data_IF_745099373293
#
_entry.id   IF_745099373293
#
_cell.length_a   1.000
_cell.length_b   1.000
_cell.length_c   1.000
_cell.angle_alpha   90.00
_cell.angle_beta   90.00
_cell.angle_gamma   90.00
#
_symmetry.space_group_name_H-M   'P 1'
#
loop_
_entity.id
_entity.type
_entity.pdbx_description
1 polymer ?
#
# COMPACT_ATOMS: atom_id res chain seq x y z
N UNK A 1 -7.90 6.22 -26.43
CA UNK A 1 -9.13 5.78 -25.44
C UNK A 1 -8.68 7.08 -24.46
N UNK A 2 -10.12 7.51 -24.63
CA UNK A 2 -10.10 8.63 -23.74
C UNK A 2 -10.77 8.46 -22.44
N UNK A 3 -10.16 8.07 -21.37
CA UNK A 3 -11.00 8.10 -19.99
C UNK A 3 -11.34 9.00 -19.79
N UNK A 4 -12.56 8.98 -19.70
CA UNK A 4 -13.81 10.47 -18.64
C UNK A 4 -13.53 10.23 -17.27
N UNK A 5 -13.19 11.32 -17.00
CA UNK A 5 -12.81 11.58 -15.71
C UNK A 5 -13.89 12.06 -14.93
N UNK A 6 -15.00 11.13 -14.20
CA UNK A 6 -15.95 11.46 -13.64
C UNK A 6 -15.82 12.66 -12.04
N UNK A 7 -15.78 13.88 -12.18
CA UNK A 7 -15.70 14.60 -11.51
C UNK A 7 -17.01 14.83 -10.59
N UNK A 8 -17.25 14.88 -9.14
CA UNK A 8 -17.76 14.76 -8.59
C UNK A 8 -17.47 16.26 -7.95
N UNK A 9 -18.47 16.77 -7.72
CA UNK A 9 -18.48 18.53 -7.61
C UNK A 9 -18.16 18.50 -6.07
N UNK A 10 -16.90 18.92 -5.56
CA UNK A 10 -16.55 19.38 -4.44
C UNK A 10 -14.86 19.47 -4.67
N UNK A 11 -14.19 20.50 -5.45
CA UNK A 11 -12.74 21.02 -5.45
C UNK A 11 -12.19 20.33 -4.57
N UNK A 12 -11.84 19.13 -4.12
CA UNK A 12 -10.83 18.73 -2.97
C UNK A 12 -10.40 17.38 -4.25
N UNK A 13 -9.14 17.53 -4.76
CA UNK A 13 -8.75 16.57 -5.04
C UNK A 13 -8.19 15.91 -3.83
N UNK A 14 -9.05 14.57 -3.46
CA UNK A 14 -8.47 13.78 -2.56
C UNK A 14 -7.71 12.95 -2.87
N UNK A 15 -6.41 13.82 -2.35
CA UNK A 15 -5.10 13.17 -2.29
C UNK A 15 -5.27 11.86 -1.73
N UNK A 16 -5.38 11.03 -1.95
CA UNK A 16 -4.53 9.60 -1.08
C UNK A 16 -4.38 9.45 -0.42
N UNK A 17 -4.75 9.55 0.58
CA UNK A 17 -3.76 9.45 2.20
C UNK A 17 -2.39 8.25 2.26
N UNK A 18 -1.45 9.14 1.79
CA UNK A 18 -0.44 7.97 1.39
C UNK A 18 -0.45 7.38 2.75
N UNK A 19 -0.64 5.99 3.06
CA UNK A 19 -0.43 5.63 4.13
C UNK A 19 1.44 4.66 4.13
N UNK A 20 2.32 5.24 5.52
CA UNK A 20 3.18 4.64 5.44
C UNK A 20 3.26 3.67 6.46
N UNK A 21 3.85 2.16 5.65
CA UNK A 21 3.83 0.79 6.55
C UNK A 21 5.22 0.78 7.06
N UNK A 22 5.98 0.09 7.85
CA UNK A 22 6.72 -0.01 8.11
C UNK A 22 6.73 -1.99 8.59
N UNK A 23 7.88 -2.94 8.12
CA UNK A 23 7.20 -4.08 7.95
C UNK A 23 8.75 -4.54 9.03
N UNK A 24 8.12 -5.69 9.79
CA UNK A 24 9.49 -6.04 10.78
C UNK A 24 9.24 -7.63 10.37
N UNK A 25 10.13 -8.16 9.87
CA UNK A 25 10.41 -9.92 9.64
C UNK A 25 11.01 -10.47 10.52
N UNK A 26 10.34 -12.08 10.32
CA UNK A 26 11.51 -12.95 11.30
C UNK A 26 12.41 -13.06 11.12
N UNK A 27 13.06 -12.89 10.28
CA UNK A 27 14.84 -13.19 10.17
C UNK A 27 15.43 -11.93 10.84
N UNK A 28 14.54 -10.60 10.70
CA UNK A 28 14.75 -9.55 12.29
C UNK A 28 15.16 -8.40 11.10
N UNK A 29 15.00 -8.60 9.41
CA UNK A 29 14.76 -7.50 8.09
C UNK A 29 13.77 -6.58 8.40
N UNK A 30 14.52 -5.53 8.47
CA UNK A 30 13.11 -4.12 8.79
C UNK A 30 12.67 -3.52 7.13
N UNK A 31 11.66 -3.06 6.93
CA UNK A 31 11.55 -2.66 5.57
C UNK A 31 10.46 -1.38 6.17
N UNK A 32 10.33 0.10 5.32
CA UNK A 32 9.76 1.04 5.63
C UNK A 32 9.06 1.62 4.14
N UNK A 33 7.69 1.40 3.56
CA UNK A 33 7.11 1.72 2.48
C UNK A 33 6.32 2.88 2.79
N UNK A 34 5.99 3.53 1.01
CA UNK A 34 4.85 4.46 1.37
C UNK A 34 3.54 4.00 0.44
N UNK A 35 2.87 3.59 0.87
CA UNK A 35 1.54 2.94 -0.05
C UNK A 35 0.15 3.73 -0.21
N UNK A 36 -0.73 3.40 -1.05
CA UNK A 36 -1.91 3.78 -1.40
C UNK A 36 -2.65 3.37 -0.58
N UNK A 37 -2.88 1.50 -0.34
CA UNK A 37 -3.77 0.73 0.17
C UNK A 37 -2.87 0.01 1.04
N UNK A 38 -3.44 -1.03 1.60
CA UNK A 38 -3.05 -1.94 2.05
C UNK A 38 -4.07 -3.15 2.70
N UNK A 39 -4.16 -4.43 2.18
CA UNK A 39 -5.21 -5.61 2.56
C UNK A 39 -4.54 -6.75 3.47
N UNK A 40 -5.25 -7.65 4.45
CA UNK A 40 -4.96 -8.97 4.73
C UNK A 40 -5.19 -9.85 3.85
N UNK A 41 -5.11 -10.59 2.85
CA UNK A 41 -5.55 -11.37 2.22
C UNK A 41 -4.97 -12.75 1.79
N UNK A 42 -5.29 -13.92 1.55
CA UNK A 42 -5.00 -15.34 1.21
C UNK A 42 -3.59 -15.83 2.02
N UNK A 43 -3.33 -15.25 3.31
CA UNK A 43 -2.75 -15.13 4.02
C UNK A 43 -1.35 -14.42 3.88
N UNK A 44 -1.81 -13.67 3.16
CA UNK A 44 -0.62 -12.36 2.84
C UNK A 44 -1.10 -10.81 2.99
N UNK A 45 -0.15 -10.21 3.47
CA UNK A 45 -0.09 -8.63 3.79
C UNK A 45 0.13 -8.15 2.03
N UNK A 46 -0.90 -7.75 1.38
CA UNK A 46 -1.09 -6.83 0.15
C UNK A 46 -1.04 -5.56 -0.42
N UNK A 47 0.20 -5.15 -0.14
CA UNK A 47 0.58 -3.88 -0.48
C UNK A 47 0.01 -2.57 -1.99
N UNK A 48 -0.34 -1.91 -2.08
CA UNK A 48 -0.49 -1.40 -3.30
C UNK A 48 0.38 0.29 -3.45
N UNK A 49 1.01 0.64 -4.61
CA UNK A 49 1.56 1.67 -5.09
C UNK A 49 0.64 2.00 -6.14
N UNK A 50 0.19 3.03 -5.98
CA UNK A 50 -0.52 3.12 -7.63
C UNK A 50 0.37 4.16 -8.42
N UNK A 51 1.95 5.06 -8.46
CA UNK A 51 2.52 5.68 -9.09
C UNK A 51 3.90 5.19 -8.79
N UNK A 52 4.84 5.23 -9.88
CA UNK A 52 6.37 5.01 -9.55
C UNK A 52 7.30 4.17 -9.86
N UNK A 53 8.07 3.88 -9.45
CA UNK A 53 9.24 2.36 -9.83
C UNK A 53 8.48 1.45 -9.66
N UNK A 54 8.05 1.83 -8.32
CA UNK A 54 7.60 0.64 -7.40
C UNK A 54 5.97 0.14 -7.40
N UNK A 55 5.47 0.82 -8.09
CA UNK A 55 3.63 0.88 -8.67
C UNK A 55 3.44 -0.73 -8.76
N UNK A 56 2.38 -0.61 -8.46
CA UNK A 56 1.67 -2.27 -8.36
C UNK A 56 1.70 -2.87 -7.00
N UNK A 57 1.23 -4.05 -6.99
CA UNK A 57 0.65 -4.77 -5.71
C UNK A 57 1.98 -5.48 -5.26
N UNK A 58 2.80 -5.49 -3.66
CA UNK A 58 3.04 -6.75 -3.54
C UNK A 58 2.52 -7.43 -2.74
N UNK A 59 2.65 -8.72 -2.73
CA UNK A 59 1.99 -9.87 -1.86
C UNK A 59 3.39 -10.38 -0.97
N UNK A 60 3.26 -10.51 0.25
CA UNK A 60 3.97 -10.73 1.78
C UNK A 60 3.31 -11.81 2.60
N UNK A 61 3.76 -13.14 2.62
CA UNK A 61 3.59 -13.93 3.25
C UNK A 61 3.28 -13.53 4.71
N UNK A 62 2.44 -13.67 5.47
CA UNK A 62 2.31 -13.23 6.94
C UNK A 62 3.08 -14.42 7.76
N UNK A 63 3.75 -15.03 7.54
CA UNK A 63 4.27 -16.30 8.15
C UNK A 63 5.85 -15.56 7.84
N UNK A 64 6.03 -14.72 6.72
CA UNK A 64 7.27 -14.26 7.41
C UNK A 64 7.60 -12.98 8.05
N UNK A 65 6.46 -12.33 8.48
CA UNK A 65 6.35 -10.87 9.37
C UNK A 65 6.11 -11.20 10.39
N UNK A 66 7.02 -10.80 11.53
CA UNK A 66 7.22 -11.05 12.92
C UNK A 66 6.21 -9.61 13.21
N UNK A 67 5.88 -8.56 12.71
CA UNK A 67 4.88 -7.32 13.37
C UNK A 67 5.31 -6.12 12.08
N UNK A 68 4.09 -5.86 11.77
CA UNK A 68 3.71 -4.27 10.82
C UNK A 68 3.17 -3.69 11.69
N UNK A 69 3.14 -1.95 11.33
CA UNK A 69 2.82 -1.06 11.71
C UNK A 69 2.35 0.28 11.03
N UNK A 70 1.04 0.49 10.57
CA UNK A 70 0.77 1.62 9.35
C UNK A 70 0.75 3.43 10.77
N UNK A 71 0.81 4.36 9.83
CA UNK A 71 0.83 5.60 10.00
C UNK A 71 -0.40 6.61 8.94
#
# INVERSE_FOLDING_TARGET
MKKTLKTNNEGKIAMSKQIKIKITYRNGTREEHCIDNYEIKDGCLCTYVRFGTESGTKHIPLDLIKEFITY
#
